data_IF_775838733459
#
_entry.id   IF_775838733459
#
_cell.length_a   1.000
_cell.length_b   1.000
_cell.length_c   1.000
_cell.angle_alpha   90.00
_cell.angle_beta   90.00
_cell.angle_gamma   90.00
#
_symmetry.space_group_name_H-M   'P 1'
#
loop_
_entity.id
_entity.type
_entity.pdbx_description
1 polymer ?
#
# COMPACT_ATOMS: atom_id res chain seq x y z
N UNK A 1 -0.14 -7.78 -9.82
CA UNK A 1 -0.27 -8.54 -8.91
C UNK A 1 0.96 -10.01 -8.34
N UNK A 2 1.08 -11.38 -9.59
CA UNK A 2 1.79 -12.06 -8.93
C UNK A 2 3.16 -11.45 -8.52
N UNK A 3 4.03 -10.78 -9.98
CA UNK A 3 5.17 -9.99 -9.73
C UNK A 3 5.32 -9.45 -8.41
N UNK A 4 4.46 -8.82 -7.99
CA UNK A 4 4.76 -8.13 -6.58
C UNK A 4 4.77 -9.02 -5.66
N UNK A 5 4.07 -10.55 -5.56
CA UNK A 5 4.41 -11.71 -4.61
C UNK A 5 5.84 -11.84 -4.48
N UNK A 6 6.25 -12.44 -6.02
CA UNK A 6 7.38 -13.29 -6.59
C UNK A 6 8.73 -12.19 -6.09
N UNK A 7 8.73 -10.58 -6.31
CA UNK A 7 10.10 -9.79 -6.06
C UNK A 7 9.97 -9.81 -4.23
N UNK A 8 9.32 -10.10 -3.79
CA UNK A 8 9.06 -10.07 -2.36
C UNK A 8 9.48 -11.10 -1.56
N UNK A 9 9.31 -11.90 -2.42
CA UNK A 9 8.94 -13.46 -1.82
C UNK A 9 8.13 -13.70 -0.42
N UNK A 10 6.88 -13.24 -1.34
CA UNK A 10 5.60 -13.37 0.01
C UNK A 10 4.87 -14.62 -0.21
N UNK A 11 4.13 -14.90 0.75
CA UNK A 11 2.89 -15.64 0.50
C UNK A 11 1.92 -15.80 0.08
N UNK A 12 1.38 -16.43 -0.56
CA UNK A 12 0.82 -16.87 -1.57
C UNK A 12 -0.61 -16.24 -1.03
N UNK A 13 -0.75 -16.14 0.11
CA UNK A 13 -2.19 -15.91 0.67
C UNK A 13 -2.78 -14.50 0.68
N UNK A 14 -1.45 -13.57 0.38
CA UNK A 14 -1.39 -12.30 0.05
C UNK A 14 -2.07 -11.76 -0.90
N UNK A 15 -2.00 -12.80 -1.94
CA UNK A 15 -2.54 -12.25 -3.51
C UNK A 15 -3.91 -11.42 -4.09
N UNK A 16 -4.78 -11.60 -2.79
CA UNK A 16 -5.87 -10.95 -2.74
C UNK A 16 -5.29 -9.59 -2.07
N UNK A 17 -4.73 -9.12 -1.77
CA UNK A 17 -4.06 -7.80 -1.09
C UNK A 17 -3.26 -7.37 -2.18
N UNK A 18 -2.29 -7.87 -3.35
CA UNK A 18 -1.49 -7.43 -4.16
C UNK A 18 -2.01 -6.78 -5.16
N UNK A 19 -3.86 -7.86 -5.15
CA UNK A 19 -4.52 -7.13 -6.64
C UNK A 19 -5.22 -5.96 -6.36
N UNK A 20 -5.89 -5.83 -4.81
CA UNK A 20 -6.23 -4.54 -4.71
C UNK A 20 -5.48 -3.67 -4.45
N UNK A 21 -4.25 -3.65 -4.10
CA UNK A 21 -2.65 -2.50 -4.00
C UNK A 21 -2.22 -2.35 -5.84
N UNK A 22 -2.70 -3.53 -6.72
CA UNK A 22 -2.23 -2.90 -8.08
C UNK A 22 -3.36 -2.46 -8.63
N UNK A 23 -4.75 -2.81 -7.92
CA UNK A 23 -5.78 -1.54 -9.09
C UNK A 23 -5.64 -0.26 -8.66
N UNK A 24 -5.43 0.09 -7.13
CA UNK A 24 -5.00 1.33 -6.43
C UNK A 24 -3.93 1.84 -7.52
N UNK A 25 -2.84 1.15 -6.98
CA UNK A 25 -1.66 2.04 -8.84
C UNK A 25 -2.34 2.29 -9.90
N UNK A 26 -3.07 0.82 -10.37
CA UNK A 26 -3.54 1.50 -11.88
C UNK A 26 -4.45 2.80 -11.77
N UNK A 27 -5.13 2.92 -10.85
CA UNK A 27 -6.20 4.15 -10.81
C UNK A 27 -5.48 5.61 -10.83
N UNK A 28 -4.31 5.50 -10.02
CA UNK A 28 -3.23 6.79 -10.04
C UNK A 28 -2.17 6.78 -11.35
N UNK A 29 -2.17 5.76 -12.13
CA UNK A 29 -1.08 5.78 -13.13
C UNK A 29 -1.65 6.41 -14.34
N UNK A 30 -1.02 7.70 -14.95
CA UNK A 30 -1.83 7.81 -16.13
C UNK A 30 -1.70 7.17 -17.54
N UNK A 31 -3.25 6.86 -17.73
CA UNK A 31 -3.55 6.50 -19.34
C UNK A 31 -3.53 7.23 -20.24
N UNK A 32 -2.87 7.01 -21.69
CA UNK A 32 -2.88 7.07 -22.58
C UNK A 32 -4.30 7.58 -23.75
N UNK A 33 -5.50 6.69 -22.83
CA UNK A 33 -6.83 6.59 -23.11
C UNK A 33 -7.15 8.12 -22.88
N UNK A 34 -6.54 8.82 -21.52
CA UNK A 34 -7.38 9.96 -21.06
C UNK A 34 -6.08 11.43 -21.36
N UNK A 35 -5.64 10.89 -22.05
CA UNK A 35 -4.49 12.03 -22.59
C UNK A 35 -3.09 12.14 -21.49
N UNK A 36 -3.19 11.59 -20.98
CA UNK A 36 -2.10 11.57 -19.95
C UNK A 36 -2.15 11.80 -18.68
N UNK A 37 -3.53 11.77 -18.55
CA UNK A 37 -4.39 12.01 -16.97
C UNK A 37 -4.68 10.58 -16.29
N UNK A 38 -4.38 10.36 -15.08
CA UNK A 38 -5.16 9.52 -14.11
C UNK A 38 -6.61 9.35 -14.33
N UNK A 39 -7.04 7.98 -13.96
CA UNK A 39 -8.54 8.13 -13.43
C UNK A 39 -9.20 8.43 -12.80
N UNK A 40 -8.15 8.66 -11.17
CA UNK A 40 -8.38 9.36 -10.13
C UNK A 40 -8.76 10.69 -10.29
N UNK A 41 -7.67 11.79 -11.46
CA UNK A 41 -7.79 12.92 -11.35
C UNK A 41 -9.17 13.47 -12.80
N UNK A 42 -9.38 11.73 -13.30
CA UNK A 42 -10.63 12.11 -14.29
C UNK A 42 -11.78 12.26 -13.80
N UNK A 43 -11.96 11.27 -12.46
CA UNK A 43 -13.26 11.35 -11.72
C UNK A 43 -13.04 12.26 -10.03
N UNK A 44 -12.20 12.57 -9.86
CA UNK A 44 -11.82 13.35 -8.82
C UNK A 44 -11.74 14.67 -9.09
N UNK A 45 -11.20 15.84 -9.65
CA UNK A 45 -10.95 16.39 -10.85
C UNK A 45 -9.83 17.09 -9.80
N UNK A 46 -8.91 16.54 -9.37
CA UNK A 46 -7.55 16.24 -8.01
C UNK A 46 -6.66 15.42 -8.65
N UNK A 47 -5.03 15.95 -8.77
CA UNK A 47 -4.21 15.09 -8.89
C UNK A 47 -4.28 14.42 -7.59
N UNK A 48 -3.63 12.92 -7.83
CA UNK A 48 -3.74 11.74 -6.57
C UNK A 48 -2.30 12.04 -5.44
N UNK A 49 -2.39 12.01 -4.87
CA UNK A 49 -1.33 12.28 -3.58
C UNK A 49 -0.74 10.40 -3.78
N UNK A 50 0.40 10.78 -4.37
CA UNK A 50 1.42 9.73 -4.36
C UNK A 50 2.29 9.30 -3.22
N UNK A 51 2.55 10.46 -2.18
CA UNK A 51 3.63 10.87 -0.84
C UNK A 51 3.11 9.32 -0.39
N UNK A 52 2.38 8.36 -0.17
CA UNK A 52 2.11 7.65 0.47
C UNK A 52 2.30 5.91 -0.55
N UNK A 53 2.52 6.15 -1.61
CA UNK A 53 2.59 5.26 -2.24
C UNK A 53 3.73 4.22 -1.50
N UNK A 54 4.14 2.70 -1.66
CA UNK A 54 4.58 2.47 -0.94
C UNK A 54 4.92 1.16 -1.72
N UNK A 55 6.28 0.30 -2.23
CA UNK A 55 6.53 -1.03 -2.77
C UNK A 55 5.80 -2.10 -1.63
N UNK A 56 4.51 -2.63 -2.63
CA UNK A 56 3.96 -3.88 -1.92
C UNK A 56 5.25 -4.94 -1.21
N UNK A 57 4.84 -5.34 -0.36
CA UNK A 57 6.07 -5.76 1.16
C UNK A 57 7.43 -5.27 1.48
N UNK A 58 7.26 -4.11 1.00
CA UNK A 58 8.64 -3.22 1.48
C UNK A 58 8.68 -3.46 3.10
N UNK A 59 9.67 -3.20 4.02
CA UNK A 59 9.71 -3.04 5.29
C UNK A 59 8.91 -2.38 6.10
N UNK A 60 8.21 -2.02 6.26
CA UNK A 60 7.29 -1.07 7.29
C UNK A 60 7.82 -1.28 9.08
N UNK A 61 7.55 -0.13 9.50
CA UNK A 61 7.12 -0.15 10.93
C UNK A 61 5.71 0.55 11.38
N UNK A 62 5.19 0.18 12.32
CA UNK A 62 4.02 0.63 12.51
C UNK A 62 3.83 0.41 14.16
N UNK A 63 2.70 0.94 14.31
CA UNK A 63 2.90 1.68 15.94
C UNK A 63 2.00 0.35 16.46
N UNK A 64 2.29 -0.67 17.65
CA UNK A 64 1.53 -1.64 18.40
C UNK A 64 0.07 -0.34 19.41
N UNK A 65 -0.88 -0.54 18.76
CA UNK A 65 -1.74 0.23 19.56
C UNK A 65 -2.58 0.08 20.59
N UNK A 66 -2.65 -1.88 20.37
CA UNK A 66 -2.71 -2.97 21.81
C UNK A 66 -1.83 -3.04 22.37
N UNK A 67 -0.72 -2.66 22.45
CA UNK A 67 0.32 -2.61 23.86
C UNK A 67 -0.35 -1.62 24.90
N UNK A 68 -0.79 -2.29 26.53
CA UNK A 68 -1.02 -1.94 27.43
C UNK A 68 0.08 -0.49 27.86
N UNK A 69 -0.23 -0.21 28.40
CA UNK A 69 0.47 1.82 28.87
C UNK A 69 1.95 1.30 30.30
N UNK A 70 2.11 -0.05 30.41
CA UNK A 70 2.90 -0.58 31.57
C UNK A 70 4.25 -0.54 30.48
N UNK A 71 4.64 -0.92 29.85
CA UNK A 71 6.12 -1.58 28.50
C UNK A 71 6.79 0.00 28.47
N UNK A 72 6.86 1.13 29.33
CA UNK A 72 7.60 2.01 29.05
C UNK A 72 8.83 1.96 28.38
N UNK A 73 9.84 1.22 28.24
CA UNK A 73 10.82 1.06 27.38
C UNK A 73 11.36 0.16 26.55
N UNK A 74 9.92 -0.14 25.12
CA UNK A 74 10.40 -1.15 24.61
C UNK A 74 10.31 -0.79 23.00
N UNK A 75 10.95 -1.02 22.38
CA UNK A 75 10.92 -0.62 20.48
C UNK A 75 9.43 -0.11 20.04
N UNK A 76 8.99 1.10 20.08
CA UNK A 76 8.06 1.85 19.89
C UNK A 76 6.77 1.02 18.60
N UNK A 77 7.92 0.84 17.75
CA UNK A 77 8.13 0.61 15.92
C UNK A 77 8.02 -1.07 15.84
N UNK A 78 6.67 -1.89 15.69
CA UNK A 78 6.59 -3.47 15.33
C UNK A 78 7.07 -3.56 13.37
N UNK A 79 8.55 -4.01 13.28
CA UNK A 79 8.74 -4.33 11.99
C UNK A 79 7.49 -5.25 11.36
N UNK A 80 7.36 -4.55 9.95
CA UNK A 80 6.00 -5.57 9.17
C UNK A 80 6.54 -5.24 7.96
N UNK A 81 5.67 -5.93 7.24
CA UNK A 81 5.53 -5.64 5.57
C UNK A 81 4.53 -5.36 5.12
N UNK A 82 4.77 -4.12 4.26
CA UNK A 82 3.28 -3.26 3.49
C UNK A 82 2.54 -4.20 2.59
N UNK A 83 1.69 -4.36 2.94
CA UNK A 83 0.46 -5.11 2.25
C UNK A 83 -0.29 -4.25 1.52
N UNK A 84 -0.63 -2.77 1.25
CA UNK A 84 -1.18 -2.36 0.95
C UNK A 84 -2.22 -1.54 1.82
N UNK A 85 -3.52 -0.70 1.43
CA UNK A 85 -4.66 0.13 2.40
C UNK A 85 -5.37 -0.80 3.13
N UNK A 86 -5.89 -0.55 3.98
CA UNK A 86 -6.95 -0.69 4.68
C UNK A 86 -8.39 -0.28 3.28
N UNK A 87 -9.21 -1.03 3.13
CA UNK A 87 -10.49 -0.79 3.07
C UNK A 87 -10.85 0.11 4.48
N UNK A 88 -11.35 1.36 3.74
CA UNK A 88 -11.88 2.52 4.85
C UNK A 88 -12.85 2.32 5.21
#
# INVERSE_FOLDING_TARGET
ATAMLSDQNLPRFLWPLAIQYAAELKKRSPARRLDGKTPYEVIYGTKPDLSRILIFGSVVYYQNDHRAQSEKVTPRGLRGRFVGFADG
#
